data_IF_994210272034
#
_entry.id   IF_994210272034
#
_cell.length_a   1.000
_cell.length_b   1.000
_cell.length_c   1.000
_cell.angle_alpha   90.00
_cell.angle_beta   90.00
_cell.angle_gamma   90.00
#
_symmetry.space_group_name_H-M   'P 1'
#
loop_
_entity.id
_entity.type
_entity.pdbx_description
1 polymer ?
#
# COMPACT_ATOMS: atom_id res chain seq x y z
N UNK A 1 -41.47 -9.09 10.95
CA UNK A 1 -40.37 -8.09 11.40
C UNK A 1 -39.29 -9.16 11.15
N UNK A 2 -38.73 -9.61 9.68
CA UNK A 2 -37.25 -9.88 9.86
C UNK A 2 -36.08 -9.65 9.76
N UNK A 3 -35.34 -9.47 10.90
CA UNK A 3 -34.42 -9.12 11.15
C UNK A 3 -33.43 -9.54 9.86
N UNK A 4 -33.16 -8.84 8.99
CA UNK A 4 -31.92 -8.96 7.89
C UNK A 4 -30.56 -9.14 9.11
N UNK A 5 -30.12 -10.04 8.91
CA UNK A 5 -28.63 -10.28 9.27
C UNK A 5 -27.76 -9.69 8.61
N UNK A 6 -27.28 -8.77 8.97
CA UNK A 6 -26.28 -7.85 8.38
C UNK A 6 -24.56 -9.27 8.12
N UNK A 7 -24.65 -9.33 6.62
CA UNK A 7 -23.70 -10.24 6.21
C UNK A 7 -22.66 -9.71 7.07
N UNK A 8 -21.47 -10.55 7.38
CA UNK A 8 -20.41 -10.14 8.03
C UNK A 8 -19.45 -9.54 6.69
N UNK A 9 -19.06 -8.35 6.69
CA UNK A 9 -18.41 -7.63 6.12
C UNK A 9 -17.12 -8.86 6.05
N UNK A 10 -16.47 -8.88 4.22
CA UNK A 10 -15.47 -10.26 4.57
C UNK A 10 -14.33 -9.22 5.09
N UNK A 11 -12.98 -9.59 5.76
CA UNK A 11 -12.57 -9.63 6.59
C UNK A 11 -11.04 -8.37 5.82
N UNK A 12 -11.03 -8.53 5.15
CA UNK A 12 -10.00 -7.36 4.64
C UNK A 12 -10.65 -5.81 4.00
N UNK A 13 -12.47 -5.53 4.34
CA UNK A 13 -12.97 -4.55 4.67
C UNK A 13 -13.79 -3.71 5.58
N UNK A 14 -13.25 -5.00 6.77
CA UNK A 14 -13.46 -4.35 8.27
C UNK A 14 -12.47 -3.32 8.67
N UNK A 15 -12.62 -2.18 9.47
CA UNK A 15 -12.05 -1.54 10.41
C UNK A 15 -11.18 -2.02 11.16
N UNK A 16 -10.11 -1.13 11.29
CA UNK A 16 -9.30 -1.36 12.72
C UNK A 16 -8.02 -2.83 12.77
N UNK A 17 -7.07 -2.20 11.54
CA UNK A 17 -6.40 -3.34 11.85
C UNK A 17 -4.75 -3.02 11.34
N UNK A 18 -3.93 -4.06 11.82
CA UNK A 18 -1.87 -4.14 11.86
C UNK A 18 -1.86 -4.73 10.14
N UNK A 19 -1.59 -4.39 9.38
CA UNK A 19 -1.10 -5.08 8.05
C UNK A 19 0.14 -5.24 7.84
N UNK A 20 0.19 -5.71 6.87
CA UNK A 20 1.70 -5.85 6.01
C UNK A 20 0.96 -5.50 4.35
N UNK A 21 2.25 -5.12 3.95
CA UNK A 21 2.63 -4.73 2.53
C UNK A 21 3.56 -5.42 1.84
N UNK A 22 3.70 -6.80 0.88
CA UNK A 22 4.87 -7.30 0.26
C UNK A 22 5.12 -6.82 -1.06
N UNK A 23 6.70 -7.02 -1.41
CA UNK A 23 6.76 -6.67 -2.34
C UNK A 23 7.35 -8.10 -3.36
N UNK A 24 6.84 -8.17 -4.45
CA UNK A 24 7.88 -9.56 -5.14
C UNK A 24 9.59 -9.76 -4.73
N UNK A 25 9.93 -8.63 -4.53
CA UNK A 25 11.45 -8.57 -4.32
C UNK A 25 12.16 -9.15 -3.15
N UNK A 26 10.85 -9.35 -2.00
CA UNK A 26 10.82 -9.74 -0.31
C UNK A 26 10.97 -8.74 0.30
N UNK A 27 10.51 -7.61 -0.03
CA UNK A 27 10.93 -6.34 0.90
C UNK A 27 8.89 -6.12 1.98
N UNK A 28 8.93 -5.83 2.87
CA UNK A 28 8.21 -5.88 3.65
C UNK A 28 7.57 -4.08 4.22
N UNK A 29 6.81 -4.10 4.29
CA UNK A 29 6.16 -2.81 5.09
C UNK A 29 4.84 -3.18 6.22
N UNK A 30 5.27 -2.60 6.93
CA UNK A 30 4.53 -2.74 8.58
C UNK A 30 3.51 -1.57 8.61
N UNK A 31 1.98 -1.39 8.34
CA UNK A 31 1.03 -0.19 9.08
C UNK A 31 0.07 -0.38 9.46
N UNK A 32 -0.21 0.52 10.11
CA UNK A 32 -1.66 0.41 10.92
C UNK A 32 -2.89 1.24 10.42
N UNK A 33 -4.38 0.88 10.57
CA UNK A 33 -5.12 1.95 10.14
C UNK A 33 -6.40 1.19 10.92
N UNK A 34 -6.84 2.51 11.04
CA UNK A 34 -8.61 2.66 11.37
C UNK A 34 -9.34 2.53 10.32
N UNK A 35 -9.29 2.38 9.04
CA UNK A 35 -10.65 2.18 7.96
C UNK A 35 -9.67 0.55 7.73
N UNK A 36 -10.68 0.49 6.69
CA UNK A 36 -10.40 -0.84 5.77
C UNK A 36 -8.62 -1.16 5.51
N UNK A 37 -7.84 -2.32 5.24
CA UNK A 37 -6.96 -2.21 4.71
C UNK A 37 -6.85 -2.26 3.09
N UNK A 38 -8.04 -2.55 2.64
CA UNK A 38 -8.29 -2.86 1.05
C UNK A 38 -8.31 -0.59 0.85
N UNK A 39 -8.45 -0.28 2.04
CA UNK A 39 -8.38 1.67 1.68
C UNK A 39 -7.01 2.40 1.79
N UNK A 40 -6.05 1.63 2.71
CA UNK A 40 -4.99 2.14 2.64
C UNK A 40 -4.08 1.55 1.69
N UNK A 41 -3.97 0.42 1.03
CA UNK A 41 -3.37 -0.21 0.16
C UNK A 41 -3.91 0.68 -1.45
N UNK A 42 -4.81 0.93 -1.60
CA UNK A 42 -5.10 1.99 -2.56
C UNK A 42 -4.63 3.21 -2.17
N UNK A 43 -4.54 3.98 -1.28
CA UNK A 43 -3.72 5.06 -1.13
C UNK A 43 -2.29 4.54 -1.54
N UNK A 44 -1.69 3.73 -0.78
CA UNK A 44 -0.04 3.45 -1.49
C UNK A 44 0.04 3.36 -3.02
N UNK A 45 -0.86 2.71 -3.56
CA UNK A 45 -0.88 2.64 -5.00
C UNK A 45 -1.19 3.82 -5.43
N UNK A 46 -2.05 4.92 -5.12
CA UNK A 46 -2.12 6.34 -5.87
C UNK A 46 -0.91 7.08 -5.43
N UNK A 47 -0.37 7.07 -4.19
CA UNK A 47 1.15 7.33 -4.26
C UNK A 47 2.00 7.22 -5.41
N UNK A 48 2.09 5.97 -5.60
CA UNK A 48 3.03 5.75 -7.01
C UNK A 48 2.19 5.75 -8.24
N UNK A 49 1.25 5.87 -8.41
CA UNK A 49 0.31 6.31 -9.67
C UNK A 49 0.82 7.85 -9.57
N UNK A 50 0.69 8.54 -8.35
CA UNK A 50 0.96 10.53 -8.37
C UNK A 50 2.52 10.06 -8.74
N UNK A 51 3.30 9.49 -8.52
CA UNK A 51 4.47 9.34 -8.99
C UNK A 51 4.86 9.33 -10.27
N UNK A 52 4.08 8.21 -10.74
CA UNK A 52 4.45 7.69 -12.44
C UNK A 52 3.81 8.86 -12.90
N UNK A 53 2.70 9.40 -13.01
CA UNK A 53 2.07 10.80 -13.91
C UNK A 53 2.88 11.69 -14.01
N UNK A 54 3.69 11.96 -12.59
CA UNK A 54 4.66 13.07 -12.34
C UNK A 54 5.82 12.84 -12.96
N UNK A 55 6.57 11.77 -13.15
CA UNK A 55 7.63 11.21 -14.14
C UNK A 55 7.35 11.39 -15.20
N UNK A 56 6.00 10.76 -15.73
CA UNK A 56 5.42 11.36 -17.94
C UNK A 56 5.69 12.43 -17.72
N UNK A 57 5.07 13.17 -17.11
CA UNK A 57 5.21 14.91 -17.16
C UNK A 57 6.66 15.60 -17.13
N UNK A 58 7.40 14.68 -16.67
CA UNK A 58 8.94 15.41 -16.25
C UNK A 58 9.93 14.78 -17.83
N UNK A 59 9.46 14.19 -18.01
CA UNK A 59 10.09 13.13 -19.52
C UNK A 59 8.77 13.50 -20.58
N UNK A 60 8.19 14.60 -20.73
CA UNK A 60 7.65 15.07 -21.86
C UNK A 60 6.30 14.33 -22.59
N UNK A 61 6.30 13.04 -22.04
CA UNK A 61 5.20 12.02 -22.26
C UNK A 61 3.59 12.37 -21.95
N UNK A 62 3.64 13.54 -21.46
CA UNK A 62 2.06 13.71 -21.01
C UNK A 62 0.59 13.40 -21.97
N UNK A 63 0.20 12.88 -21.87
CA UNK A 63 -1.32 13.03 -22.62
C UNK A 63 -2.07 13.44 -21.77
N UNK A 64 -2.20 14.17 -22.54
CA UNK A 64 -3.62 16.28 -22.09
C UNK A 64 -4.56 15.20 -21.51
N UNK A 65 -4.39 15.39 -19.82
CA UNK A 65 -5.40 14.51 -19.35
C UNK A 65 -7.11 15.82 -19.16
N UNK A 66 -8.05 15.38 -19.33
CA UNK A 66 -9.19 15.91 -18.89
C UNK A 66 -9.20 16.31 -17.73
N UNK A 67 -9.80 17.37 -17.05
CA UNK A 67 -9.77 18.01 -15.77
C UNK A 67 -8.87 19.00 -15.24
N UNK A 68 -8.89 19.45 -14.00
CA UNK A 68 -7.61 20.78 -13.48
C UNK A 68 -5.87 19.84 -13.82
N UNK A 69 -5.21 21.11 -14.30
CA UNK A 69 -4.02 20.91 -14.35
C UNK A 69 -3.34 20.70 -13.09
N UNK A 70 -2.48 19.70 -12.87
CA UNK A 70 -1.50 20.06 -11.21
C UNK A 70 -0.94 20.84 -11.80
N UNK A 71 -0.77 21.96 -10.15
CA UNK A 71 0.07 23.17 -10.45
C UNK A 71 1.37 22.60 -10.08
N UNK A 72 1.77 21.89 -9.37
CA UNK A 72 3.04 21.75 -8.76
C UNK A 72 3.89 20.82 -9.86
N UNK A 73 5.06 21.82 -10.01
CA UNK A 73 6.47 21.05 -10.98
C UNK A 73 6.35 20.07 -10.40
N UNK A 74 7.25 18.83 -12.13
CA UNK A 74 6.42 17.31 -12.19
C UNK A 74 7.63 16.84 -11.29
N UNK A 75 8.73 17.52 -10.60
CA UNK A 75 9.85 16.46 -9.74
C UNK A 75 9.31 16.81 -8.46
N UNK A 76 8.82 18.08 -7.65
CA UNK A 76 8.61 18.32 -6.78
C UNK A 76 7.14 17.38 -6.71
N UNK A 77 6.17 17.16 -7.83
CA UNK A 77 5.08 15.81 -7.19
C UNK A 77 5.77 14.73 -7.13
N UNK A 78 7.01 14.57 -7.68
CA UNK A 78 7.74 13.25 -7.65
C UNK A 78 7.86 12.91 -6.31
N UNK A 79 8.77 13.71 -5.77
CA UNK A 79 9.45 14.07 -4.68
C UNK A 79 8.19 14.02 -3.23
N UNK A 80 7.03 14.63 -3.63
CA UNK A 80 6.02 13.98 -2.69
C UNK A 80 5.59 13.35 -2.49
N UNK A 81 5.27 12.82 -3.72
CA UNK A 81 4.60 11.06 -3.51
C UNK A 81 5.40 10.32 -2.98
N UNK A 82 6.62 10.23 -2.91
CA UNK A 82 7.95 9.22 -2.31
C UNK A 82 7.71 9.93 -1.06
N UNK A 83 7.85 10.98 -0.60
CA UNK A 83 7.50 10.93 0.52
C UNK A 83 6.41 10.72 1.88
N UNK A 84 5.83 10.54 0.54
CA UNK A 84 3.98 10.18 1.22
C UNK A 84 3.49 8.73 1.35
N UNK A 85 4.88 8.41 1.04
CA UNK A 85 4.62 6.52 1.09
C UNK A 85 6.12 5.83 0.59
N UNK A 86 6.33 5.04 1.97
CA UNK A 86 7.21 3.68 2.07
C UNK A 86 7.40 2.97 0.96
N UNK A 87 6.33 2.63 0.58
CA UNK A 87 5.80 1.77 -0.28
C UNK A 87 5.93 2.14 -1.97
N UNK A 88 5.35 3.36 -1.94
CA UNK A 88 5.46 3.80 -2.88
C UNK A 88 8.05 4.36 -3.80
N UNK A 89 8.13 4.99 -2.48
CA UNK A 89 9.74 4.62 -2.42
C UNK A 89 10.02 3.81 -2.87
N UNK A 90 10.14 2.70 -2.30
CA UNK A 90 10.24 1.13 -2.36
C UNK A 90 10.09 0.73 -3.95
N UNK A 91 8.75 0.66 -4.65
CA UNK A 91 8.18 0.38 -5.66
C UNK A 91 9.06 0.94 -6.72
N UNK A 92 9.30 2.41 -6.70
CA UNK A 92 10.37 3.34 -7.54
C UNK A 92 11.83 2.65 -7.56
N UNK A 93 11.86 2.55 -6.65
CA UNK A 93 13.77 2.29 -6.65
C UNK A 93 13.99 1.11 -7.07
N UNK A 94 12.88 -0.27 -6.59
CA UNK A 94 13.00 -1.77 -7.28
C UNK A 94 12.61 -2.06 -8.20
N UNK A 95 11.68 -0.42 -9.38
CA UNK A 95 11.49 -0.77 -10.65
C UNK A 95 10.31 -1.68 -10.10
N UNK A 96 9.08 -1.70 -9.40
CA UNK A 96 8.14 -2.29 -9.01
C UNK A 96 6.61 -1.80 -9.49
N UNK A 97 5.44 -2.54 -9.88
CA UNK A 97 4.51 -1.86 -10.14
C UNK A 97 3.39 -2.34 -9.20
N UNK A 98 2.04 -1.93 -9.06
CA UNK A 98 1.34 -2.36 -8.26
C UNK A 98 0.74 -4.02 -8.28
N UNK A 99 1.13 -4.86 -9.25
CA UNK A 99 1.02 -5.81 -9.49
C UNK A 99 2.36 -6.68 -8.55
N UNK A 100 3.16 -6.45 -8.39
CA UNK A 100 3.65 -6.67 -7.64
C UNK A 100 4.12 -6.69 -6.26
N UNK A 101 3.54 -5.82 -5.74
CA UNK A 101 2.82 -5.90 -4.49
C UNK A 101 1.23 -6.64 -3.74
N UNK A 102 1.68 -7.24 -2.57
CA UNK A 102 0.19 -7.97 -1.77
C UNK A 102 0.29 -7.01 -0.52
N UNK A 103 -0.93 -6.90 -0.40
CA UNK A 103 -1.44 -6.49 1.29
C UNK A 103 -2.11 -7.57 1.90
N UNK A 104 -1.79 -7.66 2.92
CA UNK A 104 -2.44 -8.61 3.90
C UNK A 104 -2.25 -8.27 5.32
N UNK A 105 -3.58 -8.75 6.42
CA UNK A 105 -4.51 -8.33 7.30
C UNK A 105 -2.93 -9.48 8.40
N UNK A 106 -2.20 -8.80 9.29
CA UNK A 106 -1.76 -9.42 10.71
C UNK A 106 -2.33 -9.30 11.95
N UNK A 107 -2.97 -8.47 12.33
CA UNK A 107 -4.22 -8.54 13.73
C UNK A 107 -5.16 -7.36 13.15
N UNK A 108 -5.92 -7.92 14.06
CA UNK A 108 -7.58 -6.83 14.13
C UNK A 108 -7.38 -6.62 15.63
N UNK A 109 -7.49 -5.13 15.51
CA UNK A 109 -7.28 -4.24 16.62
C UNK A 109 -8.00 -3.15 16.97
N UNK A 110 -9.27 -2.89 17.46
CA UNK A 110 -10.04 -1.60 17.26
C UNK A 110 -9.74 -0.12 18.06
N UNK A 111 -8.81 -0.27 18.66
CA UNK A 111 -8.22 0.56 19.64
C UNK A 111 -6.94 0.91 19.18
N UNK A 112 -7.14 1.89 18.42
CA UNK A 112 -5.94 2.63 18.17
C UNK A 112 -4.84 2.75 19.17
N UNK A 113 -4.60 2.96 20.01
CA UNK A 113 -3.66 2.87 20.96
C UNK A 113 -2.79 1.84 20.88
N UNK A 114 -3.51 0.28 20.74
CA UNK A 114 -3.10 -1.12 20.45
C UNK A 114 -2.80 -0.95 19.43
N UNK A 115 -3.46 -0.84 18.48
CA UNK A 115 -2.58 -1.10 17.19
C UNK A 115 -1.30 -0.19 16.88
N UNK A 116 -1.19 0.48 17.59
CA UNK A 116 0.19 1.98 17.45
C UNK A 116 1.25 0.52 18.24
N UNK A 117 1.15 0.34 19.24
CA UNK A 117 2.11 -0.70 20.17
C UNK A 117 1.84 -2.11 19.22
N UNK A 118 0.74 -2.33 18.44
CA UNK A 118 1.22 -3.84 17.50
C UNK A 118 1.77 -3.31 16.35
N UNK A 119 1.91 -2.61 15.96
CA UNK A 119 2.67 -2.36 14.79
C UNK A 119 3.97 -2.04 14.99
N UNK A 120 3.94 -0.99 16.15
CA UNK A 120 5.57 -1.07 16.39
C UNK A 120 6.18 -2.26 17.23
N UNK A 121 5.51 -3.25 17.46
CA UNK A 121 6.43 -4.67 18.07
C UNK A 121 6.54 -5.32 16.58
N UNK A 122 6.20 -5.11 15.46
CA UNK A 122 6.08 -6.15 14.26
C UNK A 122 6.95 -5.23 13.66
N UNK A 123 7.13 -3.55 13.67
CA UNK A 123 8.11 -3.27 12.28
C UNK A 123 9.66 -3.70 13.34
N UNK A 124 9.49 -3.58 15.17
CA UNK A 124 11.00 -3.93 15.36
C UNK A 124 11.79 -5.28 15.37
N UNK A 125 10.38 -6.17 14.99
CA UNK A 125 10.83 -7.97 15.17
C UNK A 125 11.26 -8.09 14.00
N UNK A 126 11.04 -7.10 12.59
CA UNK A 126 10.79 -7.56 11.45
C UNK A 126 12.13 -6.53 10.34
N UNK A 127 12.48 -7.01 9.55
CA UNK A 127 13.27 -6.01 8.53
C UNK A 127 12.13 -6.06 7.54
N UNK A 128 11.77 -4.29 8.10
CA UNK A 128 10.63 -3.35 7.16
C UNK A 128 11.64 -2.23 6.09
N UNK A 129 10.51 -2.44 5.38
CA UNK A 129 11.05 -0.77 4.35
C UNK A 129 10.47 0.91 5.14
N UNK A 130 9.85 0.78 6.32
CA UNK A 130 9.13 1.69 7.47
C UNK A 130 10.28 2.78 7.43
N UNK A 131 10.10 3.76 6.86
CA UNK A 131 10.68 5.18 7.36
C UNK A 131 10.93 5.55 8.98
N UNK A 132 10.38 4.66 9.88
CA UNK A 132 10.07 5.00 11.22
C UNK A 132 9.90 4.17 12.09
N UNK A 133 10.32 3.76 13.08
CA UNK A 133 9.97 2.40 14.04
C UNK A 133 8.56 2.64 14.46
N UNK A 134 7.69 2.98 14.34
CA UNK A 134 6.30 3.27 14.48
C UNK A 134 6.28 4.07 16.37
N UNK A 135 5.08 3.75 16.95
CA UNK A 135 5.41 3.83 18.45
C UNK A 135 6.46 3.54 19.64
N UNK A 136 6.59 4.14 20.26
CA UNK A 136 7.95 3.68 21.60
C UNK A 136 7.04 2.91 22.19
N UNK A 137 7.88 1.53 22.19
CA UNK A 137 7.79 0.32 23.30
C UNK A 137 9.52 0.56 24.06
N UNK A 138 8.81 0.30 25.57
CA UNK A 138 9.92 -0.43 26.06
C UNK A 138 10.52 -1.88 25.50
N UNK A 139 12.32 -1.94 25.94
CA UNK A 139 12.72 -3.15 25.44
C UNK A 139 12.09 -4.22 26.37
N UNK A 140 11.73 -4.47 27.28
CA UNK A 140 10.82 -4.97 27.41
C UNK A 140 10.27 -5.99 27.06
N UNK A 141 9.57 -5.34 26.27
CA UNK A 141 7.90 -5.69 25.88
C UNK A 141 9.02 -6.80 23.71
N UNK A 142 9.87 -6.11 23.70
CA UNK A 142 10.60 -6.55 22.21
C UNK A 142 10.70 -8.19 22.61
N UNK A 143 11.49 -7.93 23.72
CA UNK A 143 12.01 -9.50 24.29
C UNK A 143 11.13 -10.69 24.40
N UNK A 144 9.63 -9.62 25.31
CA UNK A 144 8.79 -10.99 25.71
C UNK A 144 8.08 -11.24 24.04
N UNK A 145 7.66 -10.59 23.35
CA UNK A 145 7.17 -10.89 21.93
C UNK A 145 7.86 -11.58 20.96
N UNK A 146 9.01 -11.47 20.73
CA UNK A 146 10.03 -11.92 19.25
C UNK A 146 9.47 -13.30 19.34
N UNK A 147 9.09 -14.22 20.17
CA UNK A 147 9.06 -15.87 19.32
C UNK A 147 7.45 -15.26 18.40
N UNK A 148 6.15 -13.97 18.84
CA UNK A 148 4.79 -14.34 18.17
C UNK A 148 5.01 -13.51 17.23
N UNK A 149 5.73 -11.99 17.30
CA UNK A 149 5.58 -11.33 16.43
C UNK A 149 6.63 -11.56 15.15
N UNK A 150 7.38 -12.23 15.04
CA UNK A 150 8.70 -12.82 13.38
C UNK A 150 7.30 -13.30 12.61
N UNK A 151 7.82 -12.71 11.38
CA UNK A 151 6.98 -12.88 10.57
C UNK A 151 8.04 -14.06 9.50
N UNK A 152 7.74 -14.94 10.41
CA UNK A 152 8.47 -16.06 9.39
C UNK A 152 7.98 -16.72 8.32
N UNK A 153 8.93 -16.82 6.94
CA UNK A 153 8.04 -17.22 5.03
C UNK A 153 7.13 -18.02 5.39
N UNK A 154 6.92 -18.67 6.43
CA UNK A 154 5.53 -19.52 6.14
C UNK A 154 4.10 -18.88 5.99
N UNK A 155 3.19 -18.59 4.34
CA UNK A 155 2.02 -18.32 4.68
C UNK A 155 1.40 -19.07 5.08
N UNK A 156 1.06 -19.05 6.32
CA UNK A 156 -0.55 -20.33 6.48
C UNK A 156 -1.89 -19.04 6.11
N UNK A 157 -1.90 -19.15 4.75
CA UNK A 157 -3.21 -19.11 4.17
C UNK A 157 -4.09 -17.40 4.69
N UNK A 158 -2.82 -16.39 4.26
CA UNK A 158 -3.66 -14.75 4.11
C UNK A 158 -4.28 -14.72 2.99
N UNK A 159 -5.54 -13.89 3.28
CA UNK A 159 -5.86 -13.58 2.26
C UNK A 159 -5.39 -12.25 1.34
N UNK A 160 -4.29 -12.71 0.48
CA UNK A 160 -3.65 -11.72 0.09
C UNK A 160 -4.74 -10.96 -0.86
N UNK A 161 -4.68 -9.06 -1.19
CA UNK A 161 -4.96 -8.60 -2.22
C UNK A 161 -3.94 -8.42 -2.49
N UNK A 162 -4.14 -8.39 -4.13
CA UNK A 162 -3.47 -8.14 -4.86
C UNK A 162 -4.29 -6.78 -5.89
N UNK A 163 -3.54 -5.86 -5.87
CA UNK A 163 -4.20 -4.86 -7.07
C UNK A 163 -4.89 -5.45 -7.93
N UNK A 164 -4.60 -6.65 -8.69
CA UNK A 164 -5.91 -6.96 -9.12
C UNK A 164 -7.25 -7.31 -8.42
N UNK A 165 -7.13 -7.66 -7.46
CA UNK A 165 -8.34 -7.94 -6.72
C UNK A 165 -9.31 -6.84 -6.15
N UNK A 166 -8.44 -5.52 -6.22
CA UNK A 166 -9.09 -4.10 -6.09
C UNK A 166 -9.72 -3.67 -7.38
N UNK A 167 -9.41 -3.88 -8.57
CA UNK A 167 -9.84 -3.30 -9.80
C UNK A 167 -11.22 -3.52 -10.44
N UNK A 168 -12.33 -4.43 -9.57
CA UNK A 168 -13.76 -4.17 -9.29
C UNK A 168 -14.11 -3.26 -8.71
N UNK A 169 -13.47 -1.80 -8.80
CA UNK A 169 -14.12 -0.80 -8.42
C UNK A 169 -13.39 0.47 -8.97
N UNK A 170 -12.48 0.11 -9.85
CA UNK A 170 -11.59 1.22 -11.10
C UNK A 170 -11.00 0.75 -12.12
N UNK A 171 -11.28 1.59 -13.10
CA UNK A 171 -11.45 0.70 -14.52
C UNK A 171 -10.22 0.38 -14.92
N UNK A 172 -10.12 -0.91 -15.65
CA UNK A 172 -8.87 -1.92 -16.07
C UNK A 172 -7.96 -0.40 -17.06
N UNK A 173 -8.60 0.36 -17.83
CA UNK A 173 -7.87 1.39 -18.73
C UNK A 173 -7.20 1.95 -18.07
N UNK A 174 -6.29 2.15 -17.01
CA UNK A 174 -5.15 2.89 -16.30
C UNK A 174 -4.34 2.31 -15.65
N UNK A 175 -3.45 1.03 -16.10
CA UNK A 175 -2.63 0.33 -16.27
C UNK A 175 -1.79 -0.72 -17.32
N UNK A 176 -2.57 -0.67 -18.55
CA UNK A 176 -1.87 -1.05 -19.59
C UNK A 176 -1.92 -0.68 -20.64
N UNK A 177 -1.13 0.34 -21.71
CA UNK A 177 -1.12 0.84 -23.13
C UNK A 177 0.31 0.72 -23.37
N UNK A 178 0.54 -0.33 -23.85
CA UNK A 178 1.83 -0.26 -24.83
C UNK A 178 1.80 0.37 -25.45
N UNK A 179 2.66 1.34 -26.38
CA UNK A 179 3.00 2.18 -26.98
C UNK A 179 2.29 1.43 -28.63
N UNK A 180 1.13 1.57 -28.90
CA UNK A 180 0.83 1.34 -30.18
C UNK A 180 1.30 2.67 -30.95
N UNK A 181 2.29 2.79 -31.82
CA UNK A 181 2.74 3.64 -32.57
C UNK A 181 1.54 3.75 -33.96
N UNK A 182 1.14 4.63 -34.38
CA UNK A 182 0.32 5.18 -34.99
C UNK A 182 1.01 6.10 -36.31
N UNK A 183 0.67 6.15 -37.67
CA UNK A 183 1.61 6.67 -38.54
C UNK A 183 1.57 8.37 -38.68
N UNK A 184 1.78 9.26 -39.02
CA UNK A 184 1.03 10.35 -39.32
C UNK A 184 0.51 10.48 -40.49
N UNK A 185 -0.79 10.88 -40.39
CA UNK A 185 -1.87 10.86 -41.65
C UNK A 185 -1.48 12.43 -42.35
N UNK A 186 -1.77 12.32 -43.20
CA UNK A 186 -1.65 13.13 -44.59
C UNK A 186 -1.22 14.44 -44.16
#
# INVERSE_FOLDING_TARGET
>A
MLRSDKLKAPPDQRPGAVYQITCTCGALYIGETGNSVSHRFTEHLRSLTRYRNAEARHMGLDVRTRGRPQTLEPTSAMQKALDSSAVAEHAVACQKTATDLSISVLHRELHYKRREIIEALYIRHNRTINKDAGHTVSEAWVTLTAAHMCLHANPTEKHHLTAVSIADGLSPDDYTREPTGHPPFP
#
